data_IF_967192842274
#
_entry.id   IF_967192842274
#
_cell.length_a   1.000
_cell.length_b   1.000
_cell.length_c   1.000
_cell.angle_alpha   90.00
_cell.angle_beta   90.00
_cell.angle_gamma   90.00
#
_symmetry.space_group_name_H-M   'P 1'
#
loop_
_entity.id
_entity.type
_entity.pdbx_description
1 polymer ?
#
# COMPACT_ATOMS: atom_id res chain seq x y z
N UNK A 1 50.98 12.31 23.71
CA UNK A 1 50.42 10.89 23.92
C UNK A 1 48.97 11.75 22.40
N UNK A 2 49.46 10.86 21.38
CA UNK A 2 48.76 10.58 20.40
C UNK A 2 47.59 9.96 20.20
N UNK A 3 45.95 10.17 19.94
CA UNK A 3 45.21 9.52 19.72
C UNK A 3 43.77 10.70 19.58
N UNK A 4 43.73 11.03 18.71
CA UNK A 4 43.16 11.15 17.18
C UNK A 4 41.82 10.41 17.61
N UNK A 5 41.42 11.43 17.39
CA UNK A 5 39.38 11.75 16.98
C UNK A 5 39.39 10.07 16.26
N UNK A 6 38.42 9.29 16.79
CA UNK A 6 37.53 7.69 16.37
C UNK A 6 36.16 8.37 16.41
N UNK A 7 35.09 9.63 14.95
CA UNK A 7 34.06 10.00 15.37
C UNK A 7 33.68 9.04 14.25
N UNK A 8 33.16 7.86 14.68
CA UNK A 8 32.40 6.76 13.88
C UNK A 8 32.85 6.49 12.39
N UNK A 9 33.75 6.16 12.54
CA UNK A 9 34.21 5.22 11.24
C UNK A 9 33.57 4.32 10.38
N UNK A 10 32.80 3.95 11.09
CA UNK A 10 31.49 2.67 10.62
C UNK A 10 29.72 2.93 11.09
N UNK A 11 29.45 4.31 10.83
CA UNK A 11 28.25 4.30 10.54
C UNK A 11 27.79 4.09 9.32
N UNK A 12 27.34 3.11 8.70
CA UNK A 12 26.90 2.80 6.90
C UNK A 12 25.52 3.94 7.47
N UNK A 13 25.41 4.92 6.02
CA UNK A 13 24.33 5.43 5.87
C UNK A 13 22.70 4.44 5.93
N UNK A 14 21.73 5.86 6.81
CA UNK A 14 20.76 4.99 7.56
C UNK A 14 20.44 4.42 5.83
N UNK A 15 19.92 3.52 5.29
CA UNK A 15 19.57 3.21 4.15
C UNK A 15 17.70 3.32 4.10
N UNK A 16 17.82 4.99 3.40
CA UNK A 16 16.25 5.27 3.26
C UNK A 16 15.41 3.87 3.56
N UNK A 17 14.51 4.15 4.58
CA UNK A 17 13.42 2.73 4.89
C UNK A 17 12.35 2.91 3.81
N UNK A 18 12.33 2.81 2.62
CA UNK A 18 11.24 2.61 1.39
C UNK A 18 10.72 1.06 1.62
N UNK A 19 10.95 0.18 2.53
CA UNK A 19 10.43 -1.06 3.01
C UNK A 19 8.93 -0.59 3.86
N UNK A 20 9.30 -0.03 5.04
CA UNK A 20 8.45 0.57 5.94
C UNK A 20 7.25 1.46 5.10
N UNK A 21 7.42 2.23 4.23
CA UNK A 21 6.44 2.82 3.23
C UNK A 21 5.90 2.21 2.91
N UNK A 22 6.96 0.99 2.11
CA UNK A 22 5.72 -0.44 1.14
C UNK A 22 4.68 -1.05 2.55
N UNK A 23 5.71 -1.32 3.54
CA UNK A 23 4.67 -1.79 4.57
C UNK A 23 3.19 -1.11 5.01
N UNK A 24 3.72 0.13 5.25
CA UNK A 24 2.33 1.04 5.20
C UNK A 24 1.27 1.68 3.89
N UNK A 25 1.72 1.12 3.12
CA UNK A 25 0.76 1.21 2.43
C UNK A 25 0.08 -0.22 1.77
N UNK A 26 0.66 -1.22 2.13
CA UNK A 26 -0.26 -2.67 2.25
C UNK A 26 -1.13 -2.93 3.21
N UNK A 27 -0.58 -2.01 4.14
CA UNK A 27 -1.44 -2.18 5.52
C UNK A 27 -2.87 -1.34 5.46
N UNK A 28 -2.48 -0.40 4.53
CA UNK A 28 -3.53 1.41 4.16
C UNK A 28 -4.55 0.74 3.07
N UNK A 29 -3.74 -0.09 2.30
CA UNK A 29 -5.18 -0.80 1.36
C UNK A 29 -5.45 -1.99 1.54
N UNK A 30 -5.13 -2.61 2.46
CA UNK A 30 -5.90 -4.21 3.57
C UNK A 30 -7.07 -3.09 4.31
N UNK A 31 -6.81 -2.13 5.11
CA UNK A 31 -7.66 -1.39 5.57
C UNK A 31 -8.52 -0.86 5.12
N UNK A 32 -8.46 -0.22 4.28
CA UNK A 32 -9.54 0.67 3.26
C UNK A 32 -10.40 -0.51 2.49
N UNK A 33 -9.82 -1.38 1.86
CA UNK A 33 -10.37 -2.72 1.44
C UNK A 33 -11.59 -3.60 2.12
N UNK A 34 -11.35 -3.45 3.75
CA UNK A 34 -11.53 -4.32 4.58
C UNK A 34 -13.08 -3.56 4.74
N UNK A 35 -13.02 -1.96 4.89
CA UNK A 35 -13.50 -1.47 5.41
C UNK A 35 -15.19 -0.87 4.14
N UNK A 36 -14.12 -0.66 3.26
CA UNK A 36 -15.26 -0.47 1.93
C UNK A 36 -15.82 -2.12 1.67
N UNK A 37 -15.46 -3.03 1.66
CA UNK A 37 -16.29 -4.49 1.52
C UNK A 37 -17.49 -4.39 2.87
N UNK A 38 -17.50 -3.57 4.03
CA UNK A 38 -18.46 -3.45 4.97
C UNK A 38 -19.32 -2.57 4.55
N UNK A 39 -19.15 -1.38 4.02
CA UNK A 39 -19.22 -0.40 4.08
C UNK A 39 -18.89 0.40 2.49
N UNK A 40 -19.50 -0.04 1.49
CA UNK A 40 -19.28 0.54 0.15
C UNK A 40 -19.55 1.97 -0.17
N UNK A 41 -20.11 2.80 0.27
CA UNK A 41 -20.12 4.01 0.59
C UNK A 41 -19.51 4.88 1.69
N UNK A 42 -18.84 3.94 2.15
CA UNK A 42 -17.91 4.94 3.14
C UNK A 42 -16.63 6.10 2.39
N UNK A 43 -17.27 7.28 2.94
CA UNK A 43 -16.32 8.46 1.87
C UNK A 43 -14.78 8.58 2.08
N UNK A 44 -15.04 8.91 3.86
CA UNK A 44 -13.45 8.29 4.44
C UNK A 44 -12.64 7.57 3.90
N UNK A 45 -13.05 6.42 3.54
CA UNK A 45 -12.23 5.08 3.18
C UNK A 45 -12.04 4.69 1.23
N UNK A 46 -13.12 5.52 0.61
CA UNK A 46 -12.78 5.54 -0.26
C UNK A 46 -11.72 6.98 -0.35
N UNK A 47 -11.44 7.66 -0.09
CA UNK A 47 -10.68 8.79 -0.42
C UNK A 47 -9.21 8.39 0.44
N UNK A 48 -9.09 7.57 1.16
CA UNK A 48 -7.72 6.81 1.78
C UNK A 48 -7.45 5.94 0.73
N UNK A 49 -8.22 5.00 -0.24
CA UNK A 49 -7.80 3.89 -1.17
C UNK A 49 -7.31 4.97 -1.79
N UNK A 50 -7.80 5.65 -2.51
CA UNK A 50 -7.60 6.85 -3.85
C UNK A 50 -6.15 7.29 -3.54
N UNK A 51 -5.74 8.04 -2.39
CA UNK A 51 -4.51 8.21 -1.64
C UNK A 51 -3.62 7.25 -2.09
N UNK A 52 -3.76 6.02 -1.49
CA UNK A 52 -2.45 4.52 -0.76
C UNK A 52 -2.55 4.46 -2.31
N UNK A 53 -3.43 4.06 -3.20
CA UNK A 53 -3.41 3.65 -4.56
C UNK A 53 -2.37 4.22 -5.64
N UNK A 54 -2.81 5.69 -5.25
CA UNK A 54 -1.67 7.00 -5.93
C UNK A 54 0.05 6.36 -5.44
N UNK A 55 -0.64 6.26 -4.17
CA UNK A 55 0.83 6.39 -3.60
C UNK A 55 1.72 4.96 -3.60
N UNK A 56 1.07 3.83 -3.93
CA UNK A 56 1.42 2.54 -4.49
C UNK A 56 1.53 2.56 -5.75
N UNK A 57 1.57 3.12 -6.58
CA UNK A 57 2.03 3.30 -8.19
C UNK A 57 3.06 4.06 -8.34
N UNK A 58 3.75 5.07 -7.38
CA UNK A 58 4.89 5.50 -6.92
C UNK A 58 5.99 4.78 -6.56
N UNK A 59 5.58 3.84 -5.35
CA UNK A 59 7.07 2.97 -5.23
C UNK A 59 6.98 1.68 -6.20
N UNK A 60 8.58 1.33 -5.88
CA UNK A 60 8.94 0.13 -6.28
C UNK A 60 8.49 -0.92 -6.17
N UNK A 61 8.60 -1.98 -6.33
CA UNK A 61 8.47 -3.52 -5.71
C UNK A 61 9.27 -3.35 -4.34
N UNK A 62 8.37 -3.95 -3.36
CA UNK A 62 8.68 -4.05 -2.17
C UNK A 62 9.82 -5.19 -2.11
N UNK A 63 10.82 -4.95 -1.10
CA UNK A 63 12.04 -5.94 -0.71
C UNK A 63 10.90 -7.25 -0.08
N UNK A 64 11.53 -8.44 -1.05
CA UNK A 64 11.23 -9.81 -0.46
C UNK A 64 9.53 -10.39 -1.53
N UNK A 65 8.75 -9.13 -1.96
CA UNK A 65 7.89 -9.29 -2.87
C UNK A 65 8.34 -9.38 -4.34
N UNK A 66 7.54 -10.58 -5.25
CA UNK A 66 7.30 -11.13 -6.84
C UNK A 66 6.60 -9.79 -7.27
N UNK A 67 7.49 -9.04 -8.56
CA UNK A 67 7.07 -7.90 -9.15
C UNK A 67 5.30 -8.17 -9.59
N UNK A 68 5.37 -9.60 -9.83
CA UNK A 68 4.30 -9.91 -10.71
C UNK A 68 3.09 -9.72 -9.02
N UNK A 69 3.49 -9.76 -8.19
CA UNK A 69 2.20 -9.59 -6.87
C UNK A 69 2.00 -8.43 -6.57
N UNK A 70 3.28 -7.48 -6.91
CA UNK A 70 2.91 -6.50 -6.80
C UNK A 70 2.42 -5.40 -7.66
N UNK A 71 2.20 -5.64 -8.79
CA UNK A 71 1.12 -5.41 -10.37
C UNK A 71 -0.20 -5.77 -9.98
N UNK A 72 -0.08 -7.38 -9.59
CA UNK A 72 -1.39 -7.59 -9.17
C UNK A 72 -2.18 -6.39 -8.38
N UNK A 73 -1.22 -6.25 -6.73
CA UNK A 73 -2.03 -5.54 -5.77
C UNK A 73 -2.09 -4.26 -6.62
N UNK A 74 -1.52 -3.09 -7.16
CA UNK A 74 -1.33 -2.00 -7.86
C UNK A 74 -2.89 -2.23 -8.55
N UNK A 75 -2.54 -3.12 -9.82
CA UNK A 75 -4.11 -3.44 -10.38
C UNK A 75 -5.47 -3.28 -9.55
N UNK A 76 -5.48 -3.97 -8.06
CA UNK A 76 -6.72 -4.37 -7.96
C UNK A 76 -6.99 -3.17 -6.73
N UNK A 77 -6.03 -2.36 -6.53
CA UNK A 77 -5.96 -1.04 -6.11
C UNK A 77 -6.99 -0.08 -6.89
N UNK A 78 -5.67 -0.01 -7.72
CA UNK A 78 -6.24 1.27 -9.15
C UNK A 78 -8.15 0.56 -9.33
N UNK A 79 -8.44 -0.51 -10.19
CA UNK A 79 -9.86 -0.57 -10.19
C UNK A 79 -10.67 -0.51 -9.18
N UNK A 80 -10.72 -1.08 -7.72
CA UNK A 80 -11.30 -0.12 -6.40
C UNK A 80 -11.49 1.19 -6.82
N UNK A 81 -10.20 1.77 -6.69
CA UNK A 81 -10.40 3.18 -6.58
C UNK A 81 -11.21 3.89 -7.76
N UNK A 82 -10.99 3.46 -8.92
CA UNK A 82 -12.00 3.82 -10.41
C UNK A 82 -13.34 3.60 -9.47
N UNK A 83 -13.94 2.57 -9.52
CA UNK A 83 -15.21 2.11 -9.06
C UNK A 83 -16.04 3.05 -7.82
N UNK A 84 -15.23 3.54 -7.03
CA UNK A 84 -15.69 4.20 -6.29
C UNK A 84 -15.63 5.59 -6.40
N UNK A 85 -14.37 6.23 -7.13
CA UNK A 85 -14.88 7.09 -8.05
C UNK A 85 -15.94 7.83 -8.52
N UNK A 86 -16.36 6.52 -9.55
CA UNK A 86 -17.12 6.64 -10.69
C UNK A 86 -18.32 6.57 -9.79
N UNK A 87 -18.62 6.79 -8.74
CA UNK A 87 -19.81 6.03 -7.70
C UNK A 87 -20.68 5.47 -7.99
N UNK A 88 -19.78 3.90 -8.86
CA UNK A 88 -20.35 2.80 -8.90
C UNK A 88 -21.44 2.14 -7.86
N UNK A 89 -21.87 1.23 -8.07
CA UNK A 89 -22.60 0.02 -7.96
C UNK A 89 -22.31 -0.09 -6.14
N UNK A 90 -22.38 -0.09 -5.55
CA UNK A 90 -22.10 -0.51 -4.01
C UNK A 90 -21.63 -2.35 -4.05
N UNK A 91 -22.29 -2.89 -4.69
CA UNK A 91 -21.48 -4.39 -5.08
C UNK A 91 -20.66 -4.85 -5.96
N UNK A 92 -20.53 -4.07 -6.77
CA UNK A 92 -19.21 -3.87 -7.74
C UNK A 92 -17.99 -3.30 -6.77
N UNK A 93 -18.35 -2.31 -5.76
CA UNK A 93 -16.96 -1.54 -5.04
C UNK A 93 -16.82 -2.94 -3.67
N UNK A 94 -17.89 -3.49 -3.43
CA UNK A 94 -18.07 -4.70 -2.70
C UNK A 94 -17.39 -5.78 -3.43
N UNK A 95 -17.38 -6.32 -4.24
CA UNK A 95 -16.61 -7.11 -5.21
C UNK A 95 -15.11 -7.02 -5.13
N UNK A 96 -15.07 -5.65 -6.04
CA UNK A 96 -13.63 -5.37 -5.86
C UNK A 96 -12.61 -5.09 -4.59
N UNK A 97 -13.42 -4.48 -3.47
CA UNK A 97 -12.87 -4.87 -2.05
C UNK A 97 -12.43 -6.00 -1.46
N UNK A 98 -13.43 -7.09 -1.97
CA UNK A 98 -13.09 -8.04 -1.65
C UNK A 98 -12.04 -9.23 -2.30
N UNK A 99 -11.75 -8.53 -3.56
CA UNK A 99 -10.52 -8.82 -4.52
C UNK A 99 -9.37 -8.56 -3.87
N UNK A 100 -9.07 -7.28 -3.24
CA UNK A 100 -8.11 -6.46 -3.01
C UNK A 100 -7.58 -7.09 -1.92
N UNK A 101 -8.37 -7.41 -0.69
CA UNK A 101 -8.41 -7.83 0.09
C UNK A 101 -7.49 -9.07 0.73
N UNK A 102 -8.37 -9.60 -0.75
CA UNK A 102 -7.45 -10.92 -0.74
C UNK A 102 -6.07 -11.64 -1.12
N UNK A 103 -5.56 -10.63 -1.71
CA UNK A 103 -3.87 -10.19 -2.50
C UNK A 103 -3.54 -10.03 -1.34
N UNK A 104 -3.79 -8.38 -0.59
CA UNK A 104 -3.14 -7.76 0.08
C UNK A 104 -3.29 -8.20 1.67
N UNK A 105 -3.99 -9.14 1.88
CA UNK A 105 -3.81 -10.04 3.08
C UNK A 105 -2.73 -10.51 3.43
N UNK A 106 -2.29 -11.55 3.07
CA UNK A 106 -1.04 -12.77 2.91
C UNK A 106 0.33 -11.83 3.21
N UNK A 107 0.25 -10.47 2.96
CA UNK A 107 1.46 -9.83 2.44
C UNK A 107 1.35 -8.29 4.11
N UNK A 108 0.47 -8.80 4.72
CA UNK A 108 0.21 -7.76 6.10
C UNK A 108 -0.17 -8.14 7.17
#
# INVERSE_FOLDING_TARGET
>A
HLIDDIDHPDALPAEDDDDDVAADVLSSLYVAADVLLAAPDHPAAGADLAATATRASTLPTPYGLDDAVWAEVRRRAEALAALVNEDSDGGDITAAARSLRQVVWPLV
#
